data_IF_341738375056
#
_entry.id   IF_341738375056
#
_cell.length_a   1.000
_cell.length_b   1.000
_cell.length_c   1.000
_cell.angle_alpha   90.00
_cell.angle_beta   90.00
_cell.angle_gamma   90.00
#
_symmetry.space_group_name_H-M   'P 1'
#
loop_
_entity.id
_entity.type
_entity.pdbx_description
1 polymer ?
#
# COMPACT_ATOMS: atom_id res chain seq x y z
N UNK A 1 -6.56 -20.31 -27.12
CA UNK A 1 -4.81 -20.76 -27.14
C UNK A 1 -5.15 -21.74 -25.73
N UNK A 2 -4.79 -23.10 -25.98
CA UNK A 2 -4.93 -23.58 -24.48
C UNK A 2 -3.45 -23.58 -23.88
N UNK A 3 -3.66 -22.59 -22.42
CA UNK A 3 -2.50 -22.42 -21.49
C UNK A 3 -1.82 -23.81 -21.20
N UNK A 4 -2.29 -24.62 -21.52
CA UNK A 4 -1.19 -25.96 -20.98
C UNK A 4 -0.28 -25.96 -22.32
N UNK A 5 -0.27 -25.26 -22.91
CA UNK A 5 1.00 -25.84 -24.52
C UNK A 5 1.61 -24.35 -24.32
N UNK A 6 1.29 -23.14 -23.28
CA UNK A 6 2.34 -22.09 -23.55
C UNK A 6 3.76 -22.25 -22.40
N UNK A 7 4.75 -21.86 -22.52
CA UNK A 7 5.41 -21.77 -21.94
C UNK A 7 5.85 -21.23 -20.42
N UNK A 8 6.20 -22.03 -19.40
CA UNK A 8 6.49 -21.69 -18.17
C UNK A 8 6.69 -20.09 -17.82
N UNK A 9 5.64 -19.82 -17.24
CA UNK A 9 6.13 -17.85 -16.56
C UNK A 9 7.46 -18.25 -16.15
N UNK A 10 8.41 -16.73 -16.26
CA UNK A 10 9.36 -16.83 -15.37
C UNK A 10 9.15 -16.37 -14.08
N UNK A 11 9.97 -17.07 -13.02
CA UNK A 11 9.93 -16.51 -11.95
C UNK A 11 9.97 -15.02 -11.38
N UNK A 12 8.88 -14.31 -10.82
CA UNK A 12 9.11 -13.55 -10.74
C UNK A 12 10.16 -13.33 -9.25
N UNK A 13 10.80 -12.67 -8.81
CA UNK A 13 12.27 -12.68 -8.06
C UNK A 13 11.83 -11.58 -6.99
N UNK A 14 11.64 -10.52 -7.46
CA UNK A 14 10.97 -9.33 -5.95
C UNK A 14 10.24 -7.98 -6.85
N UNK A 15 9.82 -7.22 -5.73
CA UNK A 15 9.46 -6.01 -6.43
C UNK A 15 10.74 -5.28 -7.10
N UNK A 16 10.43 -4.99 -8.52
CA UNK A 16 11.76 -3.65 -9.39
C UNK A 16 11.61 -2.61 -9.17
N UNK A 17 10.17 -1.89 -9.28
CA UNK A 17 9.83 -0.51 -9.09
C UNK A 17 7.78 -1.09 -8.64
N UNK A 18 7.97 0.59 -8.33
CA UNK A 18 6.45 0.76 -8.35
C UNK A 18 6.35 2.40 -8.58
N UNK A 19 5.72 3.13 -9.42
CA UNK A 19 5.31 4.13 -9.91
C UNK A 19 4.41 4.77 -10.19
N UNK A 20 4.57 6.12 -9.26
CA UNK A 20 3.32 6.91 -9.16
C UNK A 20 3.30 8.36 -9.96
N UNK A 21 2.08 9.39 -9.66
CA UNK A 21 2.59 10.36 -10.39
C UNK A 21 2.45 11.37 -9.37
N UNK A 22 3.67 12.17 -9.53
CA UNK A 22 3.85 13.41 -8.83
C UNK A 22 3.19 14.14 -9.20
N UNK A 23 2.72 15.79 -7.72
CA UNK A 23 2.18 16.72 -8.04
C UNK A 23 4.11 17.67 -8.66
N UNK A 24 4.52 17.51 -8.37
CA UNK A 24 5.83 18.47 -7.45
C UNK A 24 7.43 17.37 -7.27
N UNK A 25 8.37 17.43 -8.42
CA UNK A 25 9.71 16.61 -7.85
C UNK A 25 10.67 16.69 -7.04
N UNK A 26 10.46 18.08 -6.42
CA UNK A 26 11.43 18.68 -5.43
C UNK A 26 10.53 18.23 -3.94
N UNK A 27 9.39 18.66 -4.22
CA UNK A 27 8.38 18.76 -2.89
C UNK A 27 8.20 16.89 -2.76
N UNK A 28 7.90 16.08 -3.72
CA UNK A 28 8.46 14.60 -3.67
C UNK A 28 9.83 13.88 -3.32
N UNK A 29 10.68 14.84 -3.38
CA UNK A 29 12.04 14.29 -3.04
C UNK A 29 12.54 14.99 -2.03
N UNK A 30 12.25 16.29 -1.61
CA UNK A 30 12.11 16.65 0.09
C UNK A 30 11.66 15.34 1.00
N UNK A 31 10.27 15.05 0.95
CA UNK A 31 9.72 13.90 1.65
C UNK A 31 9.93 12.61 1.59
N UNK A 32 10.64 11.81 0.94
CA UNK A 32 10.73 10.71 0.07
C UNK A 32 13.04 10.69 1.15
N UNK A 33 13.60 11.60 0.35
CA UNK A 33 14.99 11.96 0.54
C UNK A 33 15.25 12.11 2.30
N UNK A 34 14.92 13.85 2.65
CA UNK A 34 15.18 14.58 3.24
C UNK A 34 14.41 14.01 4.75
N UNK A 35 13.20 13.56 4.28
CA UNK A 35 12.23 13.16 5.64
C UNK A 35 12.12 11.43 5.43
N UNK A 36 12.12 10.90 4.48
CA UNK A 36 12.13 9.51 5.23
C UNK A 36 13.66 8.81 4.80
N UNK A 37 14.78 9.37 4.23
CA UNK A 37 15.79 8.66 4.14
C UNK A 37 16.52 8.17 3.02
N UNK A 38 15.28 7.80 1.98
CA UNK A 38 15.26 7.13 1.14
C UNK A 38 16.08 8.08 -0.11
N UNK A 39 17.46 7.58 -0.39
CA UNK A 39 18.44 8.24 -1.57
C UNK A 39 17.74 8.50 -2.54
N UNK A 40 17.61 9.65 -3.40
CA UNK A 40 17.26 9.76 -5.02
C UNK A 40 18.12 8.93 -5.62
N UNK A 41 18.54 7.94 -6.10
CA UNK A 41 19.12 6.82 -6.94
C UNK A 41 18.78 7.12 -8.51
N UNK A 42 18.21 7.45 -9.16
CA UNK A 42 17.74 7.31 -10.65
C UNK A 42 16.86 8.87 -11.02
N UNK A 43 17.20 9.16 -12.12
CA UNK A 43 16.52 9.80 -12.83
C UNK A 43 16.33 9.47 -14.39
N UNK A 44 15.23 9.89 -15.28
CA UNK A 44 14.97 9.36 -16.27
C UNK A 44 14.11 10.89 -17.29
N UNK A 45 14.67 11.07 -18.22
CA UNK A 45 13.55 12.14 -18.83
C UNK A 45 13.88 11.87 -20.33
N UNK A 46 12.57 12.14 -20.61
CA UNK A 46 11.96 12.38 -22.01
C UNK A 46 10.56 13.17 -22.46
N UNK A 47 10.62 13.35 -24.00
CA UNK A 47 9.08 14.17 -24.38
C UNK A 47 8.45 12.91 -25.04
N UNK A 48 9.30 11.82 -25.39
CA UNK A 48 7.97 10.51 -25.50
C UNK A 48 7.93 9.44 -24.93
N UNK A 49 6.68 8.54 -24.32
CA UNK A 49 6.82 7.65 -23.32
C UNK A 49 7.42 6.38 -24.54
N UNK A 50 8.51 5.98 -23.53
CA UNK A 50 9.42 4.52 -24.37
C UNK A 50 8.51 3.30 -25.29
N UNK A 51 7.61 3.05 -24.27
CA UNK A 51 6.63 1.68 -24.05
C UNK A 51 5.75 2.07 -25.76
N UNK A 52 5.20 3.15 -25.94
CA UNK A 52 3.87 3.47 -26.89
C UNK A 52 4.52 4.73 -27.72
N UNK A 53 5.67 5.37 -27.36
CA UNK A 53 5.50 6.38 -28.57
C UNK A 53 5.31 7.43 -28.35
N UNK A 54 4.22 7.66 -27.34
CA UNK A 54 2.93 8.71 -27.03
C UNK A 54 4.16 10.26 -26.78
N UNK A 55 3.72 10.77 -27.23
CA UNK A 55 4.31 12.42 -27.22
C UNK A 55 3.66 12.71 -25.24
N UNK A 56 4.69 12.81 -24.11
CA UNK A 56 4.42 13.31 -22.86
C UNK A 56 5.68 12.90 -22.37
N UNK A 57 6.10 14.97 -22.48
CA UNK A 57 7.01 15.30 -21.63
C UNK A 57 6.51 14.68 -20.17
N UNK A 58 8.39 14.15 -19.36
CA UNK A 58 8.04 14.01 -17.99
C UNK A 58 9.62 13.82 -17.19
N UNK A 59 9.59 14.02 -16.24
CA UNK A 59 10.56 13.24 -15.20
C UNK A 59 10.43 12.58 -14.42
N UNK A 60 10.86 10.86 -14.98
CA UNK A 60 10.72 9.72 -13.98
C UNK A 60 12.14 9.71 -12.77
N UNK A 61 11.42 9.52 -11.27
CA UNK A 61 12.62 9.62 -10.82
C UNK A 61 12.27 8.48 -9.56
N UNK A 62 13.70 7.86 -8.76
CA UNK A 62 13.14 6.64 -8.30
C UNK A 62 14.41 7.31 -6.96
N UNK A 63 13.64 6.33 -6.02
CA UNK A 63 13.88 6.54 -4.64
C UNK A 63 14.16 5.08 -4.03
N UNK A 64 15.36 4.67 -3.58
CA UNK A 64 16.00 3.39 -3.77
C UNK A 64 15.61 2.43 -2.20
N UNK A 65 15.21 1.50 -2.21
CA UNK A 65 15.13 0.82 -1.15
C UNK A 65 16.12 -0.21 -0.18
N UNK A 66 16.23 -0.68 0.57
CA UNK A 66 17.63 -1.20 0.98
C UNK A 66 17.45 -2.61 0.27
N UNK A 67 16.70 -3.50 -0.32
CA UNK A 67 16.74 -4.59 -1.31
C UNK A 67 17.03 -4.39 -2.32
N UNK A 68 16.94 -2.82 -2.60
CA UNK A 68 17.65 -2.80 -4.21
C UNK A 68 16.07 -2.40 -4.73
N UNK A 69 15.25 -2.49 -4.13
CA UNK A 69 13.54 -2.19 -5.55
C UNK A 69 13.84 -0.64 -5.35
N UNK A 70 12.48 0.17 -5.58
CA UNK A 70 12.57 1.07 -5.58
C UNK A 70 10.83 1.60 -5.64
N UNK A 71 10.71 2.75 -5.27
CA UNK A 71 9.65 3.91 -5.31
C UNK A 71 9.89 4.76 -6.37
N UNK A 72 8.99 5.03 -7.24
CA UNK A 72 9.21 5.80 -8.13
C UNK A 72 8.12 6.58 -8.90
N UNK A 73 8.26 7.98 -9.12
CA UNK A 73 7.57 9.09 -9.55
C UNK A 73 7.50 9.45 -10.79
N UNK A 74 6.66 10.04 -11.43
CA UNK A 74 6.68 10.67 -12.59
C UNK A 74 6.02 12.02 -12.56
N UNK A 75 6.86 13.16 -12.50
CA UNK A 75 6.30 14.54 -12.50
C UNK A 75 6.21 14.66 -14.29
N UNK A 76 4.64 15.01 -14.48
CA UNK A 76 4.56 15.42 -16.08
C UNK A 76 4.41 16.93 -16.26
N UNK A 77 4.92 18.11 -15.03
CA UNK A 77 5.21 19.37 -15.46
C UNK A 77 3.95 19.93 -15.87
N UNK A 78 2.97 19.58 -14.96
CA UNK A 78 1.68 20.48 -15.06
C UNK A 78 0.52 20.37 -13.79
N UNK A 79 1.83 20.52 -12.43
CA UNK A 79 1.36 20.59 -11.52
C UNK A 79 0.22 19.88 -10.77
N UNK A 80 -0.19 18.70 -11.27
CA UNK A 80 -1.17 17.74 -10.89
C UNK A 80 -1.21 16.76 -9.79
N UNK A 81 -1.61 16.64 -8.95
CA UNK A 81 -1.39 15.51 -8.15
C UNK A 81 -2.64 14.13 -8.63
N UNK A 82 -2.32 12.67 -8.42
CA UNK A 82 -3.51 12.30 -8.88
C UNK A 82 -4.67 12.03 -8.01
N UNK A 83 -5.76 12.36 -8.31
CA UNK A 83 -7.35 12.37 -7.72
C UNK A 83 -7.46 10.90 -6.75
N UNK A 84 -7.84 11.07 -5.85
CA UNK A 84 -8.03 9.65 -4.94
C UNK A 84 -9.31 8.72 -5.48
N UNK A 85 -9.38 7.64 -5.90
CA UNK A 85 -10.40 6.95 -6.34
C UNK A 85 -11.83 6.91 -5.41
N UNK A 86 -13.10 7.83 -6.43
CA UNK A 86 -14.23 8.41 -5.68
C UNK A 86 -15.18 7.45 -4.84
N UNK A 87 -14.72 5.60 -5.27
CA UNK A 87 -15.98 4.63 -4.39
C UNK A 87 -14.69 4.49 -3.53
N UNK A 88 -13.24 4.74 -3.14
CA UNK A 88 -12.50 3.81 -1.89
C UNK A 88 -12.05 4.77 -1.04
N UNK A 89 -12.55 4.54 0.56
CA UNK A 89 -12.16 5.48 1.68
C UNK A 89 -10.14 5.44 1.44
N UNK A 90 -10.15 6.84 1.65
CA UNK A 90 -8.75 7.15 1.92
C UNK A 90 -7.52 6.05 2.72
N UNK A 91 -7.86 5.42 3.68
CA UNK A 91 -7.45 4.54 4.31
C UNK A 91 -6.77 3.04 3.33
N UNK A 92 -7.95 2.71 2.24
CA UNK A 92 -7.69 1.07 1.94
C UNK A 92 -6.95 1.09 0.71
N UNK A 93 -6.17 2.01 0.33
CA UNK A 93 -5.25 1.64 -0.85
C UNK A 93 -4.14 2.13 -0.13
N UNK A 94 -2.88 1.72 0.44
CA UNK A 94 -1.87 2.05 1.05
C UNK A 94 -0.28 1.39 0.20
N UNK A 95 0.67 2.27 0.69
CA UNK A 95 2.03 1.05 0.28
C UNK A 95 2.39 1.03 1.64
N UNK A 96 2.91 -0.28 2.02
CA UNK A 96 3.88 -0.43 3.43
C UNK A 96 5.36 -0.55 2.94
N UNK A 97 5.88 -0.11 3.85
CA UNK A 97 7.44 -0.44 3.94
C UNK A 97 7.82 -0.48 5.27
N UNK A 98 8.77 -1.95 5.08
CA UNK A 98 9.38 -2.73 6.02
C UNK A 98 10.54 -1.85 7.01
N UNK A 99 10.29 -1.33 7.94
CA UNK A 99 11.41 -1.37 9.21
C UNK A 99 11.81 -2.31 10.01
N UNK A 100 12.48 -2.66 10.91
CA UNK A 100 12.89 -3.53 11.75
C UNK A 100 12.30 -3.58 13.22
N UNK A 101 12.26 -2.70 13.62
CA UNK A 101 12.35 -2.77 14.99
C UNK A 101 10.60 -1.57 15.58
N UNK A 102 10.25 -1.69 16.34
CA UNK A 102 8.95 -0.37 16.94
C UNK A 102 9.99 0.71 17.23
N UNK A 103 10.67 0.69 17.59
CA UNK A 103 11.72 2.04 17.99
C UNK A 103 11.62 2.75 16.72
N UNK A 104 12.04 2.34 15.46
CA UNK A 104 12.09 2.84 14.55
C UNK A 104 10.88 3.49 14.07
N UNK A 105 9.92 2.64 13.99
CA UNK A 105 8.50 3.12 13.90
C UNK A 105 8.26 4.93 14.61
N UNK A 106 8.44 4.36 15.92
CA UNK A 106 8.21 5.64 16.86
C UNK A 106 9.40 6.80 16.29
N UNK A 107 10.44 6.82 15.88
CA UNK A 107 11.29 7.39 15.71
C UNK A 107 10.94 7.99 13.85
N UNK A 108 10.62 7.51 13.33
CA UNK A 108 10.17 7.69 12.12
C UNK A 108 9.19 8.51 12.46
N UNK A 109 8.16 8.32 13.21
CA UNK A 109 6.62 8.88 13.81
C UNK A 109 6.90 10.07 13.86
N UNK A 110 8.21 10.74 14.84
CA UNK A 110 8.58 11.76 15.53
C UNK A 110 9.28 12.58 14.57
N UNK A 111 9.80 12.24 13.49
CA UNK A 111 10.28 12.56 12.38
C UNK A 111 9.50 13.57 11.47
N UNK A 112 8.59 12.70 11.06
CA UNK A 112 7.64 13.30 10.08
C UNK A 112 6.24 14.53 11.17
N UNK A 113 5.78 14.20 12.32
CA UNK A 113 5.24 14.94 12.81
C UNK A 113 6.52 16.27 12.97
N UNK A 114 7.27 16.50 13.13
CA UNK A 114 8.16 17.35 13.14
C UNK A 114 8.59 17.99 12.24
N UNK A 115 7.65 17.51 10.74
CA UNK A 115 8.47 18.15 9.51
C UNK A 115 6.70 18.29 9.20
N UNK A 116 5.89 18.59 10.01
CA UNK A 116 4.11 18.96 10.37
C UNK A 116 3.46 17.88 9.44
N UNK A 117 3.87 16.53 9.16
CA UNK A 117 2.80 15.47 8.45
C UNK A 117 1.97 14.69 9.85
N UNK A 118 0.70 14.62 9.63
CA UNK A 118 0.38 13.66 10.31
C UNK A 118 0.18 12.51 10.30
N UNK A 119 0.70 11.79 11.57
CA UNK A 119 0.57 10.55 11.97
C UNK A 119 -0.23 9.72 12.55
N UNK A 120 -0.94 8.57 11.63
CA UNK A 120 -2.00 7.91 12.69
C UNK A 120 -1.18 6.22 13.10
N UNK A 121 -1.39 6.27 14.31
CA UNK A 121 -0.08 5.07 14.92
C UNK A 121 0.76 5.31 15.95
N UNK A 122 1.49 4.69 16.78
CA UNK A 122 1.97 3.35 16.17
C UNK A 122 0.24 2.29 16.49
N UNK A 123 0.20 1.69 15.87
CA UNK A 123 -1.09 0.81 15.50
C UNK A 123 -0.74 -0.87 15.93
N UNK A 124 -1.31 -1.55 16.48
CA UNK A 124 -1.15 -2.90 16.70
C UNK A 124 -1.72 -3.91 15.74
N UNK A 125 -1.28 -4.75 15.02
CA UNK A 125 -1.64 -5.76 14.14
C UNK A 125 -1.94 -7.34 14.80
N UNK A 126 -1.16 -7.33 16.03
CA UNK A 126 -1.23 -8.50 17.33
C UNK A 126 0.31 -8.89 15.84
N UNK A 127 0.11 -9.39 14.67
CA UNK A 127 1.45 -9.84 13.71
C UNK A 127 2.26 -8.99 13.61
N UNK A 128 1.99 -7.50 13.15
CA UNK A 128 3.21 -6.57 13.06
C UNK A 128 2.32 -5.19 13.72
N UNK A 129 3.21 -4.35 13.94
CA UNK A 129 3.11 -2.57 13.74
C UNK A 129 2.90 -1.78 12.95
N UNK A 130 2.46 -1.11 12.91
CA UNK A 130 2.32 -0.03 11.37
C UNK A 130 2.02 1.59 12.29
N UNK A 131 2.86 2.13 11.45
CA UNK A 131 2.37 4.31 11.11
C UNK A 131 2.04 4.10 9.93
N UNK A 132 0.80 4.83 9.87
CA UNK A 132 0.17 6.03 8.83
C UNK A 132 0.34 6.96 8.39
N UNK A 133 0.44 7.80 7.30
CA UNK A 133 0.74 9.05 6.74
C UNK A 133 0.88 9.57 5.04
N UNK A 134 0.43 10.72 5.33
CA UNK A 134 -0.01 10.88 3.57
C UNK A 134 1.41 11.20 2.86
N UNK A 135 1.67 11.25 1.79
CA UNK A 135 2.90 12.34 1.26
C UNK A 135 2.56 13.32 0.64
N UNK A 136 2.96 14.10 0.39
CA UNK A 136 2.43 15.39 -0.78
C UNK A 136 2.04 15.13 -2.00
N UNK A 137 1.68 14.34 -2.13
CA UNK A 137 0.76 13.48 -3.62
C UNK A 137 -0.47 13.16 -3.00
N UNK A 138 -1.25 12.75 -2.07
CA UNK A 138 -2.08 11.95 -1.46
C UNK A 138 -1.90 10.69 -1.63
N UNK A 139 -0.97 10.29 -1.69
CA UNK A 139 -0.82 8.49 -1.22
C UNK A 139 -0.52 8.11 0.08
N UNK A 140 -1.31 6.93 0.30
CA UNK A 140 -1.21 7.03 1.72
C UNK A 140 0.30 5.90 2.04
N UNK A 141 1.37 6.31 2.66
CA UNK A 141 1.91 4.96 3.33
C UNK A 141 1.81 4.71 4.48
N UNK A 142 2.43 3.45 4.33
CA UNK A 142 2.58 2.65 5.76
C UNK A 142 4.15 2.34 5.92
N UNK A 143 4.50 2.36 7.59
CA UNK A 143 6.03 1.70 7.91
C UNK A 143 5.70 0.68 8.74
N UNK A 144 5.87 -0.58 8.37
CA UNK A 144 5.60 -1.48 9.16
C UNK A 144 6.59 -2.26 9.72
N UNK A 145 6.55 -2.40 11.49
CA UNK A 145 7.91 -3.53 12.05
C UNK A 145 7.23 -4.88 12.03
N UNK A 146 7.39 -5.33 11.80
CA UNK A 146 7.18 -7.08 11.58
C UNK A 146 7.24 -8.09 12.98
N UNK A 147 6.35 -8.63 13.77
CA UNK A 147 6.69 -8.72 14.65
C UNK A 147 6.63 -10.52 14.70
N UNK A 148 5.95 -11.01 14.07
CA UNK A 148 5.81 -12.19 14.06
C UNK A 148 6.77 -12.84 12.84
N UNK A 149 7.64 -14.43 13.72
CA UNK A 149 8.85 -14.51 12.61
C UNK A 149 8.36 -15.56 11.34
N UNK A 150 9.51 -16.01 10.97
CA UNK A 150 8.99 -17.02 9.31
C UNK A 150 7.90 -17.72 9.73
N UNK A 151 8.13 -18.63 11.07
CA UNK A 151 7.38 -19.88 11.78
C UNK A 151 5.77 -19.68 11.76
N UNK A 152 5.62 -18.18 12.55
CA UNK A 152 4.38 -18.06 12.71
C UNK A 152 3.73 -17.45 11.46
N UNK A 153 4.57 -16.63 10.50
CA UNK A 153 3.72 -16.33 9.35
C UNK A 153 3.75 -17.62 8.44
N UNK A 154 4.19 -18.55 8.65
CA UNK A 154 4.06 -19.85 8.08
C UNK A 154 2.74 -20.28 8.38
N UNK A 155 2.86 -20.32 9.36
CA UNK A 155 1.22 -21.05 9.88
C UNK A 155 0.28 -20.14 9.75
N UNK A 156 0.26 -19.12 9.72
CA UNK A 156 -1.11 -18.18 9.64
C UNK A 156 -1.09 -18.35 7.59
N UNK A 157 -0.30 -18.62 7.07
CA UNK A 157 -0.58 -18.58 5.56
C UNK A 157 -1.42 -20.05 5.38
N UNK A 158 -1.46 -20.90 6.63
CA UNK A 158 -1.91 -22.77 5.99
C UNK A 158 -3.30 -22.57 6.12
N UNK A 159 -4.13 -21.09 6.66
CA UNK A 159 -5.53 -20.89 7.16
C UNK A 159 -5.96 -19.99 5.94
N UNK A 160 -5.23 -19.24 5.15
CA UNK A 160 -5.55 -17.62 4.20
C UNK A 160 -6.92 -18.11 3.33
N UNK A 161 -6.70 -19.37 2.86
CA UNK A 161 -7.04 -20.11 1.73
C UNK A 161 -8.00 -20.21 1.99
N UNK A 162 -8.47 -20.89 3.29
CA UNK A 162 -9.76 -21.37 3.75
C UNK A 162 -10.83 -20.10 4.57
N UNK A 163 -10.07 -18.97 5.28
CA UNK A 163 -10.57 -18.24 5.73
C UNK A 163 -10.96 -17.05 4.51
N UNK A 164 -10.46 -16.85 3.58
CA UNK A 164 -10.91 -15.95 2.38
C UNK A 164 -11.78 -17.03 1.70
N UNK A 165 -12.08 -18.39 1.39
CA UNK A 165 -13.26 -18.80 1.21
C UNK A 165 -14.57 -18.79 2.18
N UNK A 166 -14.50 -18.55 3.00
CA UNK A 166 -15.46 -18.68 4.47
C UNK A 166 -15.93 -17.30 3.71
N UNK A 167 -15.08 -15.91 3.86
CA UNK A 167 -15.67 -14.23 3.15
C UNK A 167 -16.18 -14.79 2.10
N UNK A 168 -16.09 -15.41 0.86
CA UNK A 168 -16.90 -15.62 -0.13
C UNK A 168 -18.19 -16.24 -0.35
N UNK A 169 -17.84 -17.68 0.57
CA UNK A 169 -19.09 -18.00 0.98
C UNK A 169 -20.43 -17.43 1.76
N UNK A 170 -19.84 -16.16 2.38
CA UNK A 170 -21.05 -15.57 3.15
C UNK A 170 -21.31 -14.38 2.30
N UNK A 171 -20.01 -13.68 2.03
CA UNK A 171 -20.61 -12.44 0.65
C UNK A 171 -21.88 -13.16 -0.36
N UNK A 172 -21.79 -14.58 -0.94
CA UNK A 172 -22.39 -14.50 -1.77
C UNK A 172 -23.73 -14.98 -0.76
N UNK A 173 -23.88 -15.87 0.12
CA UNK A 173 -24.60 -15.47 0.68
C UNK A 173 -25.81 -14.10 1.28
N UNK A 174 -24.47 -13.25 1.96
CA UNK A 174 -25.19 -11.61 1.53
C UNK A 174 -26.09 -10.69 0.71
N UNK A 175 -25.23 -11.66 -0.76
CA UNK A 175 -25.84 -11.13 -1.82
C UNK A 175 -27.43 -11.93 -2.32
N UNK A 176 -28.00 -12.68 -1.98
CA UNK A 176 -28.44 -13.33 -2.03
C UNK A 176 -29.81 -13.27 -1.12
N UNK A 177 -29.72 -12.67 -0.05
CA UNK A 177 -30.26 -12.30 1.24
C UNK A 177 -30.69 -10.90 0.66
N UNK A 178 -29.94 -9.97 -0.23
CA UNK A 178 -30.11 -8.40 0.14
C UNK A 178 -30.84 -8.66 -1.59
N UNK A 179 -30.78 -9.37 -2.53
CA UNK A 179 -31.80 -9.89 -3.41
C UNK A 179 -33.10 -10.15 -3.02
N UNK A 180 -33.81 -10.81 -2.49
CA UNK A 180 -34.08 -11.10 -1.72
C UNK A 180 -35.30 -10.28 -0.63
N UNK A 181 -34.51 -8.78 -0.46
CA UNK A 181 -35.05 -8.18 0.46
C UNK A 181 -34.64 -8.04 1.99
N UNK A 182 -34.09 -9.28 2.19
CA UNK A 182 -33.57 -9.71 3.79
C UNK A 182 -32.84 -8.60 4.62
N UNK A 183 -32.31 -8.41 3.87
CA UNK A 183 -30.63 -7.44 4.00
C UNK A 183 -30.77 -6.36 3.52
N UNK A 184 -30.66 -5.46 4.35
CA UNK A 184 -29.85 -3.75 3.59
C UNK A 184 -28.79 -3.64 4.32
N UNK A 185 -28.03 -4.43 5.86
CA UNK A 185 -26.95 -4.41 6.46
C UNK A 185 -25.42 -4.12 5.84
N UNK A 186 -24.38 -3.52 5.83
CA UNK A 186 -22.65 -4.04 5.38
C UNK A 186 -22.44 -5.27 5.38
N UNK A 187 -22.32 -6.33 4.57
CA UNK A 187 -21.77 -7.55 4.62
C UNK A 187 -20.32 -7.46 6.12
N UNK A 188 -20.51 -8.32 7.27
CA UNK A 188 -19.54 -8.34 7.94
C UNK A 188 -18.78 -9.69 7.91
N UNK A 189 -17.15 -10.02 8.08
CA UNK A 189 -16.27 -11.21 8.62
C UNK A 189 -17.10 -11.67 9.64
N UNK A 190 -16.86 -13.16 9.50
CA UNK A 190 -17.79 -14.16 10.35
C UNK A 190 -16.94 -14.33 11.52
N UNK A 191 -15.54 -14.27 11.69
CA UNK A 191 -14.36 -13.95 12.72
C UNK A 191 -13.65 -12.45 12.24
N UNK A 192 -13.65 -11.57 13.51
CA UNK A 192 -13.27 -11.00 14.02
C UNK A 192 -11.63 -10.90 14.03
N UNK A 193 -10.58 -10.67 13.69
CA UNK A 193 -9.30 -10.50 14.33
C UNK A 193 -8.91 -10.00 14.92
N UNK A 194 -9.80 -8.46 15.04
CA UNK A 194 -9.70 -7.83 16.91
C UNK A 194 -10.76 -7.85 17.48
N UNK A 195 -10.15 -9.02 18.88
CA UNK A 195 -11.77 -9.13 19.78
C UNK A 195 -11.80 -8.06 20.33
N UNK A 196 -10.91 -6.69 20.55
CA UNK A 196 -11.16 -6.03 21.42
C UNK A 196 -12.44 -4.74 20.69
N UNK A 197 -12.46 -4.83 19.30
CA UNK A 197 -13.37 -4.44 18.70
C UNK A 197 -15.00 -4.96 18.70
N UNK A 198 -15.04 -6.03 18.84
CA UNK A 198 -16.08 -7.08 18.97
C UNK A 198 -17.19 -6.33 19.87
N UNK A 199 -18.52 -5.84 19.40
CA UNK A 199 -19.75 -4.89 20.33
C UNK A 199 -19.26 -3.77 20.46
N UNK A 200 -18.43 -3.05 19.94
CA UNK A 200 -18.19 -1.41 19.31
C UNK A 200 -19.39 -1.40 18.15
N UNK A 201 -20.45 -1.08 18.82
CA UNK A 201 -21.12 -0.68 17.92
C UNK A 201 -21.28 0.71 16.67
N UNK A 202 -21.26 0.32 15.28
CA UNK A 202 -20.77 1.80 14.61
C UNK A 202 -21.69 3.08 15.05
N UNK A 203 -20.89 3.72 15.74
CA UNK A 203 -21.36 5.23 16.36
C UNK A 203 -21.36 6.05 15.45
#
# INVERSE_FOLDING_TARGET
MNPSKLPAPAPIQQLHHYAYRAKDAEETRRFYEDILGLPLYHIIQSDHVPSTGEYCPYTHFFFRLQDGSFIAFFDLGDDEAALPSPNTPKWVNHISFRVNTEQELENTKARLEASGIEVLGVTDHHIFKSIYFFDPNGIRLELTAQLADEFEMLEESKTAHARLAEWNARKEQWRRERAEGKSAAPLKPQQNDRPEVVGKAQA
#
